data_IF_060659542542
#
_entry.id   IF_060659542542
#
_cell.length_a   1.000
_cell.length_b   1.000
_cell.length_c   1.000
_cell.angle_alpha   90.00
_cell.angle_beta   90.00
_cell.angle_gamma   90.00
#
_symmetry.space_group_name_H-M   'P 1'
#
loop_
_entity.id
_entity.type
_entity.pdbx_description
1 polymer ?
#
# COMPACT_ATOMS: atom_id res chain seq x y z
N UNK A 1 1.16 -14.62 5.57
CA UNK A 1 1.76 -13.12 4.98
C UNK A 1 1.59 -12.06 6.16
N UNK A 2 0.75 -11.59 6.63
CA UNK A 2 0.54 -10.51 7.22
C UNK A 2 1.17 -10.22 8.57
N UNK A 3 1.18 -11.06 9.44
CA UNK A 3 2.54 -10.97 10.08
C UNK A 3 3.85 -11.23 10.06
N UNK A 4 4.48 -12.04 8.40
CA UNK A 4 5.96 -11.97 8.02
C UNK A 4 5.96 -10.49 7.49
N UNK A 5 4.73 -9.59 6.82
CA UNK A 5 5.29 -8.64 6.28
C UNK A 5 5.40 -7.30 7.57
N UNK A 6 4.70 -7.73 8.33
CA UNK A 6 4.88 -7.10 9.69
C UNK A 6 6.08 -6.87 10.10
N UNK A 7 6.88 -8.36 10.12
CA UNK A 7 8.41 -7.88 10.24
C UNK A 7 9.25 -7.59 9.32
N UNK A 8 8.99 -7.55 8.49
CA UNK A 8 10.03 -7.81 7.19
C UNK A 8 9.87 -6.00 6.88
N UNK A 9 11.21 -5.34 6.67
CA UNK A 9 11.34 -4.31 6.56
C UNK A 9 11.79 -4.06 5.12
N UNK A 10 10.65 -3.45 3.95
CA UNK A 10 10.56 -2.66 2.49
C UNK A 10 10.76 -1.61 2.48
N UNK A 11 11.53 -1.38 1.05
CA UNK A 11 11.70 0.32 0.82
C UNK A 11 10.45 0.44 0.25
N UNK A 12 10.47 1.93 0.27
CA UNK A 12 9.43 2.60 0.19
C UNK A 12 9.88 3.65 -0.51
N UNK A 13 9.74 3.83 -1.88
CA UNK A 13 10.06 5.24 -2.69
C UNK A 13 9.47 6.50 -2.07
N UNK A 14 9.85 7.57 -2.94
CA UNK A 14 9.67 9.01 -2.70
C UNK A 14 9.05 9.42 -4.28
N UNK A 15 8.10 10.06 -3.92
CA UNK A 15 7.40 11.11 -5.31
C UNK A 15 8.70 12.03 -5.69
N UNK A 16 8.43 13.30 -6.74
CA UNK A 16 9.47 14.09 -6.89
C UNK A 16 8.93 15.13 -6.31
N UNK A 17 7.88 15.30 -4.82
CA UNK A 17 8.06 16.14 -4.34
C UNK A 17 8.74 15.91 -2.45
N UNK A 18 8.92 14.81 -2.70
CA UNK A 18 9.82 13.58 -1.27
C UNK A 18 8.50 13.30 -0.28
N UNK A 19 7.72 13.21 -0.72
CA UNK A 19 6.84 12.15 -0.42
C UNK A 19 6.75 10.87 -0.53
N UNK A 20 5.94 9.87 -0.15
CA UNK A 20 5.57 8.49 0.16
C UNK A 20 4.87 8.33 -1.07
N UNK A 21 5.70 7.45 -2.01
CA UNK A 21 4.75 7.34 -3.18
C UNK A 21 3.46 6.46 -3.05
N UNK A 22 2.72 7.00 -3.56
CA UNK A 22 1.53 6.70 -3.51
C UNK A 22 0.55 6.56 -4.66
N UNK A 23 -0.35 5.64 -4.70
CA UNK A 23 -1.07 5.20 -6.16
C UNK A 23 -2.50 5.20 -5.19
N UNK A 24 -3.75 6.03 -5.99
CA UNK A 24 -5.33 5.60 -5.53
C UNK A 24 -6.04 4.68 -7.18
N UNK A 25 -5.64 3.62 -6.34
CA UNK A 25 -7.22 2.81 -6.85
C UNK A 25 -8.06 1.82 -6.12
N UNK A 26 -9.45 2.08 -6.90
CA UNK A 26 -10.60 1.43 -6.02
C UNK A 26 -11.26 2.24 -4.84
N UNK A 27 -10.76 4.12 -4.76
CA UNK A 27 -11.04 4.53 -3.92
C UNK A 27 -9.92 4.19 -2.43
N UNK A 28 -8.99 3.77 -2.77
CA UNK A 28 -8.24 3.70 -1.55
C UNK A 28 -6.80 4.00 -2.01
N UNK A 29 -5.77 4.84 -1.26
CA UNK A 29 -4.92 5.06 -1.61
C UNK A 29 -3.77 4.24 -0.88
N UNK A 30 -2.90 3.36 -2.27
CA UNK A 30 -2.24 2.93 -1.69
C UNK A 30 -0.79 2.99 -1.51
N UNK A 31 0.13 2.92 -0.23
CA UNK A 31 1.46 3.34 -0.40
C UNK A 31 2.07 1.97 -0.97
N UNK A 32 3.23 2.71 -2.07
CA UNK A 32 3.52 1.34 -2.46
C UNK A 32 5.13 0.85 -1.84
N UNK A 33 5.36 -0.10 -1.86
CA UNK A 33 6.29 -0.94 -0.80
C UNK A 33 6.86 -1.69 -1.48
N UNK A 34 7.93 -1.96 -1.63
CA UNK A 34 9.12 -3.13 -2.75
C UNK A 34 9.76 -4.05 -1.16
N UNK A 35 9.86 -5.19 -2.25
CA UNK A 35 10.39 -6.40 -0.63
C UNK A 35 11.73 -6.15 -1.14
N UNK A 36 12.18 -6.17 -2.62
CA UNK A 36 13.96 -5.55 -2.30
C UNK A 36 13.90 -4.92 -4.05
N UNK A 37 15.22 -4.10 -4.15
CA UNK A 37 15.72 -3.30 -4.88
C UNK A 37 15.29 -3.48 -6.61
N UNK A 38 15.15 -5.21 -7.02
CA UNK A 38 14.92 -5.32 -8.15
C UNK A 38 13.51 -5.50 -8.40
N UNK A 39 12.14 -5.46 -7.07
CA UNK A 39 10.97 -5.33 -7.43
C UNK A 39 10.53 -3.63 -7.77
N UNK A 40 11.79 -2.94 -6.89
CA UNK A 40 11.04 -1.60 -7.42
C UNK A 40 11.80 -0.97 -8.69
N UNK A 41 13.18 -1.79 -8.95
CA UNK A 41 13.17 -1.56 -10.48
C UNK A 41 12.66 -1.79 -11.65
N UNK A 42 11.63 -3.08 -11.27
CA UNK A 42 10.75 -3.58 -12.58
C UNK A 42 9.44 -2.78 -12.48
N UNK A 43 9.21 -2.36 -11.23
CA UNK A 43 8.09 -1.25 -11.06
C UNK A 43 8.15 0.37 -11.88
N UNK A 44 9.77 0.74 -11.43
CA UNK A 44 10.61 1.90 -12.39
C UNK A 44 10.54 1.95 -13.88
N UNK A 45 10.61 0.58 -14.55
CA UNK A 45 10.70 -0.06 -15.87
C UNK A 45 9.12 0.22 -16.41
N UNK A 46 7.97 -0.27 -15.65
CA UNK A 46 6.77 -0.51 -15.94
C UNK A 46 6.14 0.75 -16.06
N UNK A 47 6.40 1.99 -15.53
CA UNK A 47 6.33 2.74 -15.69
C UNK A 47 6.98 3.70 -16.52
N UNK A 48 7.98 3.63 -17.32
CA UNK A 48 8.81 4.69 -18.04
C UNK A 48 9.69 5.47 -17.28
N UNK A 49 9.89 4.88 -16.23
CA UNK A 49 10.55 5.61 -15.07
C UNK A 49 11.90 4.85 -14.53
N UNK A 50 12.57 4.13 -15.70
CA UNK A 50 13.77 3.46 -15.76
C UNK A 50 15.13 4.16 -15.33
N UNK A 51 15.19 5.60 -16.08
CA UNK A 51 16.15 6.62 -16.23
C UNK A 51 16.27 7.52 -14.82
N UNK A 52 14.84 7.60 -14.09
CA UNK A 52 14.79 8.60 -12.91
C UNK A 52 15.32 7.85 -11.64
N UNK A 53 15.88 9.11 -11.18
CA UNK A 53 16.73 8.13 -9.73
C UNK A 53 16.09 8.18 -8.65
N UNK A 54 15.48 7.05 -7.97
CA UNK A 54 14.41 6.65 -7.34
C UNK A 54 15.10 6.41 -5.63
N UNK A 55 14.86 7.41 -5.23
CA UNK A 55 15.33 7.72 -3.78
C UNK A 55 14.15 6.37 -2.93
N UNK A 56 14.68 5.80 -2.30
CA UNK A 56 13.58 5.67 -0.90
C UNK A 56 13.95 5.14 0.15
N UNK A 57 13.18 4.80 1.40
CA UNK A 57 13.43 4.07 3.10
C UNK A 57 13.13 2.85 3.05
N UNK A 58 13.91 2.17 3.73
CA UNK A 58 13.54 0.78 4.42
C UNK A 58 13.07 1.01 5.67
N UNK A 59 11.82 0.65 5.67
CA UNK A 59 10.50 1.13 6.53
C UNK A 59 10.11 -0.33 7.06
N UNK A 60 10.19 -0.67 8.15
CA UNK A 60 9.35 -2.21 8.84
C UNK A 60 7.83 -1.98 8.21
N UNK A 61 7.39 -2.83 8.21
CA UNK A 61 5.75 -3.25 7.44
C UNK A 61 4.72 -2.84 8.75
N UNK A 62 5.21 -3.15 9.52
CA UNK A 62 3.74 -2.87 11.13
C UNK A 62 4.00 -1.34 11.13
N UNK A 63 5.47 -0.59 10.63
CA UNK A 63 5.28 1.02 10.50
C UNK A 63 4.31 1.44 9.66
N UNK A 64 4.21 0.92 8.23
CA UNK A 64 3.71 1.62 6.88
C UNK A 64 2.19 1.09 7.62
N UNK A 65 1.83 -0.19 8.15
CA UNK A 65 0.45 -0.29 8.23
C UNK A 65 -0.32 0.31 10.16
N UNK A 66 0.50 0.46 10.83
CA UNK A 66 0.04 1.17 12.65
C UNK A 66 0.57 2.56 12.31
N UNK A 67 0.85 3.19 11.13
CA UNK A 67 1.39 4.84 11.79
C UNK A 67 1.31 5.72 10.16
N UNK A 68 1.97 5.26 9.14
CA UNK A 68 1.84 5.94 8.06
C UNK A 68 0.78 5.67 7.48
N UNK A 69 -0.30 4.57 7.43
CA UNK A 69 -1.55 4.80 6.85
C UNK A 69 -2.35 5.89 7.55
N UNK A 70 -2.71 5.28 8.86
CA UNK A 70 -3.34 6.09 9.55
C UNK A 70 -3.04 7.82 9.04
N UNK A 71 -2.05 8.16 8.99
CA UNK A 71 -2.14 10.02 8.55
C UNK A 71 -2.28 10.03 6.55
N UNK A 72 -2.97 9.21 6.19
CA UNK A 72 -3.52 9.45 4.29
C UNK A 72 -4.74 10.32 5.02
N UNK A 73 -5.28 11.20 4.40
CA UNK A 73 -6.56 11.56 3.77
C UNK A 73 -7.71 10.82 3.56
N UNK A 74 -7.84 9.61 3.77
CA UNK A 74 -8.65 9.02 3.35
C UNK A 74 -8.43 7.14 3.65
N UNK A 75 -9.01 6.18 3.11
CA UNK A 75 -8.73 4.91 3.16
C UNK A 75 -7.24 4.69 2.83
N UNK A 76 -6.93 4.01 3.75
CA UNK A 76 -5.29 3.71 3.09
C UNK A 76 -4.73 2.32 3.15
N UNK A 77 -3.99 2.14 2.18
CA UNK A 77 -3.37 0.11 2.06
C UNK A 77 -2.17 0.65 2.00
N UNK A 78 -1.44 -0.67 1.85
CA UNK A 78 -0.32 -1.06 1.44
C UNK A 78 -0.26 -1.86 0.53
N UNK A 79 0.57 -1.26 -0.72
CA UNK A 79 0.95 -2.75 -2.01
C UNK A 79 2.06 -2.88 -1.93
N UNK A 80 2.13 -4.03 -1.61
CA UNK A 80 3.74 -4.87 -1.86
C UNK A 80 4.12 -5.15 -2.98
N UNK A 81 5.34 -4.87 -3.35
CA UNK A 81 5.27 -5.24 -5.25
C UNK A 81 4.55 -4.87 -6.25
N UNK A 82 3.88 -3.57 -5.98
CA UNK A 82 3.09 -3.17 -7.04
C UNK A 82 2.95 -3.62 -8.71
N UNK A 83 2.33 -3.84 -9.41
CA UNK A 83 2.64 -4.12 -10.90
C UNK A 83 3.20 -5.66 -10.85
N UNK A 84 3.77 -6.09 -9.90
CA UNK A 84 4.39 -7.46 -10.13
C UNK A 84 3.37 -8.12 -10.21
N UNK A 85 3.20 -9.52 -11.12
CA UNK A 85 2.11 -10.91 -10.90
C UNK A 85 2.15 -11.16 -9.36
N UNK A 86 3.37 -11.47 -8.80
CA UNK A 86 3.32 -11.79 -7.12
C UNK A 86 2.82 -10.66 -6.43
N UNK A 87 2.67 -9.35 -6.68
CA UNK A 87 2.08 -8.63 -5.81
C UNK A 87 0.97 -8.92 -4.82
N UNK A 88 1.25 -7.89 -3.55
CA UNK A 88 0.27 -7.98 -2.70
C UNK A 88 -0.06 -6.97 -1.74
N UNK A 89 -2.04 -6.80 -1.95
CA UNK A 89 -2.42 -6.02 -1.32
C UNK A 89 -2.77 -6.04 0.45
N UNK A 90 -2.06 -4.82 0.95
CA UNK A 90 -3.17 -5.19 2.76
C UNK A 90 -3.93 -3.97 2.58
N UNK A 91 -4.92 -4.52 2.59
CA UNK A 91 -6.09 -3.36 2.59
C UNK A 91 -6.72 -2.69 3.81
N UNK A 92 -7.08 -1.52 3.48
CA UNK A 92 -7.34 -0.77 4.99
C UNK A 92 -8.43 -1.89 5.94
N UNK A 93 -8.60 -2.73 6.20
CA UNK A 93 -9.38 -3.40 6.84
C UNK A 93 -9.45 -3.97 8.25
N UNK A 94 -10.27 -4.14 9.55
CA UNK A 94 -9.43 -4.61 10.76
C UNK A 94 -8.69 -5.93 10.84
N UNK A 95 -7.77 -5.35 11.41
CA UNK A 95 -6.83 -6.74 11.67
C UNK A 95 -5.74 -6.62 10.99
N UNK A 96 -5.85 -5.72 9.62
CA UNK A 96 -4.51 -5.36 8.88
C UNK A 96 -4.15 -4.15 9.41
N UNK A 97 -5.00 -2.87 9.87
CA UNK A 97 -4.73 -1.31 9.68
C UNK A 97 -5.26 -0.99 11.08
N UNK A 98 -4.96 -0.63 11.89
CA UNK A 98 -5.57 0.18 13.17
C UNK A 98 -7.25 0.35 13.36
N UNK A 99 -8.07 -0.30 14.19
CA UNK A 99 -9.40 0.43 13.99
C UNK A 99 -10.15 1.55 13.58
N UNK A 100 -9.33 2.67 13.92
CA UNK A 100 -9.70 3.43 13.75
C UNK A 100 -9.80 4.21 12.16
N UNK A 101 -9.02 3.68 11.22
CA UNK A 101 -8.73 3.74 10.35
C UNK A 101 -9.36 2.87 9.19
N UNK A 102 -9.71 1.63 9.70
CA UNK A 102 -10.06 0.48 9.35
C UNK A 102 -11.50 0.87 8.49
N UNK A 103 -11.95 0.61 7.50
CA UNK A 103 -13.01 0.63 6.48
C UNK A 103 -13.67 -0.97 6.47
N UNK A 104 -15.06 -1.07 6.42
CA UNK A 104 -15.96 -2.29 6.50
C UNK A 104 -16.16 -2.08 4.72
N UNK A 105 -15.14 -3.21 4.29
CA UNK A 105 -15.58 -3.27 3.05
C UNK A 105 -17.21 -4.17 2.74
N UNK A 106 -17.23 -4.34 3.99
CA UNK A 106 -19.26 -4.64 3.77
C UNK A 106 -19.69 -5.70 2.84
N UNK A 107 -19.53 -6.52 2.58
CA UNK A 107 -20.75 -7.57 1.76
C UNK A 107 -21.42 -7.74 2.25
N UNK A 108 -22.62 -6.64 1.99
CA UNK A 108 -24.04 -6.43 2.09
C UNK A 108 -24.45 -5.96 0.67
N UNK A 109 -24.46 -6.35 -0.67
CA UNK A 109 -26.29 -6.07 -1.12
C UNK A 109 -27.01 -6.79 -0.94
N UNK A 110 -27.73 -6.43 0.86
CA UNK A 110 -28.97 -6.69 1.35
C UNK A 110 -29.83 -5.72 0.52
N UNK A 111 -30.35 -5.63 -0.42
CA UNK A 111 -31.76 -5.08 -0.87
C UNK A 111 -32.62 -5.41 0.03
N UNK A 112 -33.00 -4.48 1.13
CA UNK A 112 -34.46 -4.89 1.68
C UNK A 112 -35.07 -4.05 0.74
N UNK A 113 -35.60 -4.23 -0.38
CA UNK A 113 -36.90 -4.43 -1.23
C UNK A 113 -37.95 -4.47 -0.24
N UNK A 114 -38.25 -3.97 0.73
CA UNK A 114 -40.44 -3.47 0.76
C UNK A 114 -40.56 -3.05 0.24
N UNK A 115 -41.68 -3.54 -0.97
CA UNK A 115 -42.55 -3.08 -1.80
C UNK A 115 -43.48 -4.70 -1.84
#
# INVERSE_FOLDING_TARGET
MLGEFRRTAVLVPFDDHESLWTADFNGVRWICAFSDEEALARFAVARGDAEREWTYRTILGARLLDVMVPMLPGPGGVALDAGSADGVLFPPVAGVVPDAVAVDLGGTETGAGTR
#
